data_IF_408293624459
#
_entry.id   IF_408293624459
#
_cell.length_a   1.000
_cell.length_b   1.000
_cell.length_c   1.000
_cell.angle_alpha   90.00
_cell.angle_beta   90.00
_cell.angle_gamma   90.00
#
_symmetry.space_group_name_H-M   'P 1'
#
loop_
_entity.id
_entity.type
_entity.pdbx_description
1 polymer ?
#
# COMPACT_ATOMS: atom_id res chain seq x y z
N UNK A 1 2.35 -10.02 -146.61
CA UNK A 1 2.46 -11.11 -145.16
C UNK A 1 2.93 -10.08 -144.18
N UNK A 2 1.90 -9.83 -142.75
CA UNK A 2 1.32 -10.50 -142.22
C UNK A 2 2.03 -10.03 -140.63
N UNK A 3 1.54 -9.24 -139.62
CA UNK A 3 1.87 -9.24 -138.12
C UNK A 3 3.22 -9.87 -137.59
N UNK A 4 3.62 -8.75 -136.59
CA UNK A 4 2.78 -9.00 -134.78
C UNK A 4 3.50 -8.42 -133.94
N UNK A 5 2.51 -7.03 -134.04
CA UNK A 5 2.92 -6.13 -132.63
C UNK A 5 3.12 -6.91 -131.08
N UNK A 6 3.72 -6.91 -130.55
CA UNK A 6 3.86 -7.84 -129.01
C UNK A 6 3.01 -6.47 -128.13
N UNK A 7 1.37 -7.65 -128.05
CA UNK A 7 0.80 -6.88 -126.61
C UNK A 7 1.32 -7.42 -125.71
N UNK A 8 2.05 -6.88 -124.80
CA UNK A 8 1.96 -6.40 -123.54
C UNK A 8 0.52 -6.82 -122.75
N UNK A 9 0.61 -7.89 -121.66
CA UNK A 9 -0.90 -8.17 -121.17
C UNK A 9 -0.64 -7.26 -120.34
N UNK A 10 -2.32 -7.10 -120.12
CA UNK A 10 -2.54 -5.94 -119.29
C UNK A 10 -2.98 -6.83 -118.15
N UNK A 11 -2.70 -8.36 -118.26
CA UNK A 11 -2.85 -8.89 -116.83
C UNK A 11 -2.16 -8.62 -115.48
N UNK A 12 -0.55 -8.31 -116.29
CA UNK A 12 0.41 -8.32 -115.00
C UNK A 12 0.46 -6.99 -114.57
N UNK A 13 -0.21 -5.88 -115.02
CA UNK A 13 -0.74 -4.63 -114.33
C UNK A 13 -1.55 -4.42 -113.49
N UNK A 14 -2.50 -5.66 -113.20
CA UNK A 14 -3.35 -6.26 -111.92
C UNK A 14 -2.94 -6.57 -111.07
N UNK A 15 -2.14 -7.57 -111.32
CA UNK A 15 -1.63 -8.86 -110.45
C UNK A 15 -0.82 -7.88 -109.54
N UNK A 16 0.06 -6.54 -109.93
CA UNK A 16 0.84 -6.32 -109.08
C UNK A 16 -0.07 -5.26 -107.95
N UNK A 17 -0.73 -4.91 -108.54
CA UNK A 17 -1.78 -4.31 -107.22
C UNK A 17 -2.46 -4.88 -106.33
N UNK A 18 -2.74 -6.27 -106.39
CA UNK A 18 -3.23 -6.86 -105.13
C UNK A 18 -1.91 -7.22 -104.05
N UNK A 19 -1.00 -7.45 -104.85
CA UNK A 19 0.15 -7.79 -103.98
C UNK A 19 0.49 -6.45 -103.05
N UNK A 20 0.26 -5.77 -103.56
CA UNK A 20 0.88 -4.01 -103.21
C UNK A 20 -0.15 -4.03 -102.10
N UNK A 21 -1.39 -3.81 -102.47
CA UNK A 21 -2.85 -3.81 -101.61
C UNK A 21 -2.55 -4.75 -100.23
N UNK A 22 -2.09 -5.80 -100.26
CA UNK A 22 -2.10 -7.23 -99.63
C UNK A 22 -0.88 -6.32 -98.08
N UNK A 23 0.51 -5.97 -98.84
CA UNK A 23 1.65 -5.63 -98.21
C UNK A 23 1.23 -4.35 -97.41
N UNK A 24 0.70 -3.66 -98.12
CA UNK A 24 -0.33 -2.21 -97.55
C UNK A 24 -0.81 -2.41 -96.00
N UNK A 25 -1.99 -3.61 -96.51
CA UNK A 25 -2.86 -4.10 -95.23
C UNK A 25 -2.21 -4.94 -94.17
N UNK A 26 -1.11 -5.54 -94.61
CA UNK A 26 0.21 -6.26 -93.58
C UNK A 26 0.68 -5.71 -92.92
N UNK A 27 0.88 -4.00 -93.52
CA UNK A 27 2.03 -3.23 -92.80
C UNK A 27 1.05 -2.36 -92.05
N UNK A 28 -0.05 -2.36 -92.23
CA UNK A 28 -1.26 -1.10 -91.36
C UNK A 28 -1.77 -1.94 -89.91
N UNK A 29 -1.96 -3.48 -90.46
CA UNK A 29 -2.26 -4.87 -89.07
C UNK A 29 -0.89 -4.79 -88.44
N UNK A 30 0.21 -5.06 -88.99
CA UNK A 30 1.56 -4.79 -88.16
C UNK A 30 1.76 -3.93 -87.34
N UNK A 31 1.14 -2.20 -87.88
CA UNK A 31 1.56 -1.44 -87.08
C UNK A 31 0.78 -0.89 -85.76
N UNK A 32 -0.57 -1.07 -86.03
CA UNK A 32 -1.94 -1.49 -85.44
C UNK A 32 -1.01 -2.29 -84.39
N UNK A 33 -1.18 -3.59 -84.54
CA UNK A 33 -0.65 -5.16 -83.82
C UNK A 33 0.25 -3.98 -82.81
N UNK A 34 1.75 -3.32 -83.36
CA UNK A 34 2.46 -3.32 -82.71
C UNK A 34 2.59 -1.50 -81.67
N UNK A 35 1.43 -0.90 -81.87
CA UNK A 35 1.03 0.32 -80.89
C UNK A 35 0.21 -0.48 -80.19
N UNK A 36 -0.81 -1.31 -80.35
CA UNK A 36 -1.64 -2.11 -79.07
C UNK A 36 -0.80 -2.20 -77.89
N UNK A 37 0.21 -3.81 -78.85
CA UNK A 37 1.23 -4.13 -77.90
C UNK A 37 2.41 -3.21 -76.86
N UNK A 38 2.47 -2.33 -77.69
CA UNK A 38 3.36 -1.32 -77.02
C UNK A 38 2.12 -0.21 -75.52
N UNK A 39 1.34 -0.11 -75.81
CA UNK A 39 0.32 0.34 -75.17
C UNK A 39 -0.02 -0.83 -73.79
N UNK A 40 0.15 -1.82 -74.17
CA UNK A 40 -0.22 -2.89 -73.38
C UNK A 40 1.10 -2.86 -72.32
N UNK A 41 2.44 -2.74 -72.58
CA UNK A 41 3.80 -2.84 -72.40
C UNK A 41 3.50 -1.83 -71.31
N UNK A 42 3.64 -0.39 -71.62
CA UNK A 42 3.02 0.69 -71.00
C UNK A 42 1.94 0.30 -69.29
N UNK A 43 1.34 0.10 -70.05
CA UNK A 43 -0.13 0.46 -69.32
C UNK A 43 0.12 -1.16 -67.89
N UNK A 44 1.02 -2.07 -68.36
CA UNK A 44 1.10 -3.21 -67.72
C UNK A 44 2.79 -2.58 -66.62
N UNK A 45 3.11 -1.52 -66.81
CA UNK A 45 4.54 -1.41 -66.34
C UNK A 45 3.38 0.03 -65.28
N UNK A 46 2.68 0.91 -66.10
CA UNK A 46 2.22 1.75 -64.96
C UNK A 46 1.35 0.93 -63.59
N UNK A 47 0.70 -0.13 -64.29
CA UNK A 47 -0.01 -0.62 -63.11
C UNK A 47 1.26 -1.47 -62.02
N UNK A 48 1.92 -1.88 -62.25
CA UNK A 48 3.39 -2.41 -61.59
C UNK A 48 3.73 -1.73 -61.00
N UNK A 49 3.80 -0.31 -61.53
CA UNK A 49 4.48 0.88 -60.68
C UNK A 49 3.34 1.66 -59.45
N UNK A 50 2.31 1.51 -59.82
CA UNK A 50 1.11 1.87 -58.82
C UNK A 50 0.83 0.83 -57.82
N UNK A 51 1.10 -0.41 -58.22
CA UNK A 51 1.03 -2.16 -57.10
C UNK A 51 2.13 -1.66 -55.93
N UNK A 52 3.56 -1.15 -56.69
CA UNK A 52 4.08 -1.10 -55.68
C UNK A 52 4.61 0.23 -55.11
N UNK A 53 3.90 1.60 -55.71
CA UNK A 53 3.67 2.90 -54.81
C UNK A 53 2.50 2.13 -53.47
N UNK A 54 1.54 1.23 -53.54
CA UNK A 54 0.44 1.30 -52.94
C UNK A 54 1.08 0.02 -51.58
N UNK A 55 1.94 -0.50 -52.30
CA UNK A 55 2.68 -1.44 -50.76
C UNK A 55 3.61 -0.99 -50.23
N UNK A 56 4.20 -0.11 -50.56
CA UNK A 56 5.29 1.36 -50.05
C UNK A 56 4.42 1.62 -48.77
N UNK A 57 3.34 2.52 -49.37
CA UNK A 57 2.11 3.35 -48.68
C UNK A 57 1.23 2.17 -47.96
N UNK A 58 1.38 0.72 -47.96
CA UNK A 58 0.73 -0.09 -46.83
C UNK A 58 1.72 -0.26 -45.90
N UNK A 59 3.03 -0.49 -46.38
CA UNK A 59 4.25 -0.99 -45.50
C UNK A 59 4.89 0.58 -44.36
N UNK A 60 4.64 1.38 -44.89
CA UNK A 60 4.71 2.42 -44.37
C UNK A 60 3.87 3.13 -43.30
N UNK A 61 2.67 2.56 -43.57
CA UNK A 61 1.56 2.67 -42.41
C UNK A 61 1.29 1.59 -41.23
N UNK A 62 1.73 0.65 -41.93
CA UNK A 62 1.96 -0.52 -40.85
C UNK A 62 3.49 -0.45 -40.06
N UNK A 63 4.71 0.03 -40.19
CA UNK A 63 6.10 0.51 -39.26
C UNK A 63 5.33 1.76 -38.52
N UNK A 64 4.54 2.73 -38.59
CA UNK A 64 3.62 3.77 -38.01
C UNK A 64 3.00 3.42 -36.95
N UNK A 65 2.14 2.52 -37.56
CA UNK A 65 1.11 1.95 -36.10
C UNK A 65 2.17 0.80 -35.18
N UNK A 66 2.57 -0.29 -36.08
CA UNK A 66 3.78 -0.79 -34.86
C UNK A 66 4.37 0.15 -33.80
N UNK A 67 5.18 1.23 -34.02
CA UNK A 67 5.52 2.29 -33.86
C UNK A 67 4.83 3.01 -32.59
N UNK A 68 3.55 3.23 -33.17
CA UNK A 68 2.61 3.74 -32.03
C UNK A 68 2.26 2.95 -30.89
N UNK A 69 1.80 1.88 -31.49
CA UNK A 69 1.77 0.67 -30.74
C UNK A 69 2.52 0.34 -29.51
N UNK A 70 4.11 0.31 -30.19
CA UNK A 70 5.14 0.05 -28.95
C UNK A 70 5.01 1.22 -28.12
N UNK A 71 4.81 2.00 -28.67
CA UNK A 71 5.36 3.49 -27.19
C UNK A 71 3.98 3.76 -26.65
N UNK A 72 3.26 3.15 -27.27
CA UNK A 72 1.88 3.21 -25.61
C UNK A 72 1.81 2.12 -24.91
N UNK A 73 2.64 1.01 -25.52
CA UNK A 73 2.96 -0.21 -24.41
C UNK A 73 3.97 0.15 -23.79
N UNK A 74 5.16 0.62 -24.05
CA UNK A 74 6.16 1.22 -23.22
C UNK A 74 5.68 2.24 -22.17
N UNK A 75 4.32 3.52 -22.51
CA UNK A 75 3.62 4.27 -21.96
C UNK A 75 3.20 3.41 -20.54
N UNK A 76 2.44 2.37 -20.61
CA UNK A 76 1.66 1.59 -20.34
C UNK A 76 2.47 0.94 -19.14
N UNK A 77 3.74 0.19 -19.59
CA UNK A 77 4.57 -0.55 -18.84
C UNK A 77 5.36 0.43 -18.01
N UNK A 78 5.42 1.68 -18.01
CA UNK A 78 6.21 2.36 -17.09
C UNK A 78 4.89 3.67 -16.17
N UNK A 79 3.20 3.14 -16.32
CA UNK A 79 2.66 3.30 -15.51
C UNK A 79 2.42 2.87 -14.45
N UNK A 80 2.76 1.27 -14.69
CA UNK A 80 2.35 0.17 -14.19
C UNK A 80 3.57 0.07 -13.13
N UNK A 81 4.79 0.27 -13.72
CA UNK A 81 5.93 0.50 -12.58
C UNK A 81 5.80 1.31 -11.52
N UNK A 82 5.34 2.55 -12.10
CA UNK A 82 5.34 4.02 -11.18
C UNK A 82 4.18 3.53 -10.09
N UNK A 83 3.00 2.82 -10.36
CA UNK A 83 1.83 2.60 -9.59
C UNK A 83 2.76 1.43 -8.26
N UNK A 84 3.36 0.25 -9.03
CA UNK A 84 3.42 -0.27 -8.24
C UNK A 84 4.58 0.17 -7.24
N UNK A 85 5.32 0.62 -7.67
CA UNK A 85 6.83 1.90 -6.58
C UNK A 85 5.49 2.88 -5.69
N UNK A 86 4.58 2.83 -6.36
CA UNK A 86 3.83 3.98 -5.25
C UNK A 86 3.23 2.86 -4.14
N UNK A 87 2.35 2.07 -4.67
CA UNK A 87 2.06 0.87 -4.05
C UNK A 87 2.94 0.20 -2.77
N UNK A 88 4.03 -0.12 -2.90
CA UNK A 88 5.44 -0.40 -1.88
C UNK A 88 6.03 0.68 -1.48
N UNK A 89 6.02 1.75 -1.73
CA UNK A 89 6.18 2.94 -0.87
C UNK A 89 5.17 3.45 0.31
N UNK A 90 3.88 3.03 0.23
CA UNK A 90 2.70 3.20 0.92
C UNK A 90 2.37 1.97 1.90
N UNK A 91 2.55 0.91 1.22
CA UNK A 91 2.66 -0.44 2.09
C UNK A 91 4.16 -0.31 3.16
N UNK A 92 5.33 0.03 2.52
CA UNK A 92 6.41 0.68 3.56
C UNK A 92 6.26 1.50 4.64
N UNK A 93 5.40 3.09 4.36
CA UNK A 93 5.09 3.49 4.80
C UNK A 93 4.24 3.34 6.25
N UNK A 94 3.46 2.50 5.79
CA UNK A 94 2.05 2.15 7.01
C UNK A 94 3.01 1.09 7.61
N UNK A 95 3.62 0.18 7.34
CA UNK A 95 4.83 -0.49 8.23
C UNK A 95 6.16 -0.34 8.73
N UNK A 96 5.95 0.70 8.94
CA UNK A 96 6.65 2.02 9.47
C UNK A 96 5.95 2.62 10.34
N UNK A 97 4.64 2.95 10.59
CA UNK A 97 3.86 3.59 11.26
C UNK A 97 3.60 2.63 12.08
N UNK A 98 3.34 1.50 11.72
CA UNK A 98 2.85 0.25 12.83
C UNK A 98 3.83 0.17 13.47
N UNK A 99 5.05 0.03 13.51
CA UNK A 99 6.37 -0.15 14.33
C UNK A 99 6.56 1.03 15.10
N UNK A 100 6.67 2.02 14.69
CA UNK A 100 6.72 3.43 15.56
C UNK A 100 5.48 3.44 16.46
N UNK A 101 4.04 3.14 16.35
CA UNK A 101 3.31 2.99 17.05
C UNK A 101 3.49 2.23 18.06
N UNK A 102 3.45 0.94 17.64
CA UNK A 102 3.97 -0.57 18.39
C UNK A 102 5.01 0.11 19.60
N UNK A 103 6.04 0.93 19.03
CA UNK A 103 7.51 1.32 20.07
C UNK A 103 6.96 1.78 20.62
N UNK A 104 6.24 3.13 20.56
CA UNK A 104 5.35 4.42 21.11
C UNK A 104 4.65 3.36 22.78
N UNK A 105 3.94 2.60 22.34
CA UNK A 105 3.21 1.56 23.51
C UNK A 105 4.06 0.89 24.16
N UNK A 106 5.33 0.32 23.85
CA UNK A 106 5.90 -0.24 24.57
C UNK A 106 6.46 0.67 25.85
N UNK A 107 7.22 1.71 24.89
CA UNK A 107 7.30 2.56 26.01
C UNK A 107 6.48 3.22 27.22
N UNK A 108 5.60 3.40 26.37
CA UNK A 108 4.59 3.87 27.64
C UNK A 108 4.19 2.54 28.56
N UNK A 109 4.10 1.68 27.76
CA UNK A 109 3.69 0.21 28.96
C UNK A 109 4.95 0.31 29.91
N UNK A 110 6.12 0.36 29.39
CA UNK A 110 7.37 0.20 30.19
C UNK A 110 7.37 1.24 31.10
N UNK A 111 6.96 2.43 31.17
CA UNK A 111 6.82 3.89 31.65
C UNK A 111 5.75 3.50 33.06
N UNK A 112 4.82 2.93 32.60
CA UNK A 112 3.53 2.59 33.44
C UNK A 112 3.99 1.81 34.61
N UNK A 113 5.00 0.05 34.00
CA UNK A 113 5.39 -0.59 35.28
C UNK A 113 6.13 0.06 36.46
N UNK A 114 7.32 0.78 35.48
CA UNK A 114 8.05 1.32 36.63
C UNK A 114 7.23 2.36 37.37
N UNK A 115 6.42 3.03 37.07
CA UNK A 115 5.38 3.54 38.10
C UNK A 115 4.68 2.98 39.04
N UNK A 116 4.40 1.86 38.34
CA UNK A 116 3.41 0.75 39.57
C UNK A 116 4.37 0.02 40.40
N UNK A 117 5.26 -0.23 40.43
CA UNK A 117 6.70 -1.16 40.71
C UNK A 117 7.08 0.01 41.96
N UNK A 118 6.82 1.64 41.45
CA UNK A 118 7.79 2.28 42.83
C UNK A 118 6.54 3.19 43.46
N UNK A 119 5.00 2.76 42.65
CA UNK A 119 3.90 2.88 43.78
C UNK A 119 3.97 1.71 45.15
N UNK A 120 4.17 0.55 44.73
CA UNK A 120 4.17 -0.71 45.23
C UNK A 120 5.43 -0.48 46.44
N UNK A 121 6.63 -0.10 45.87
CA UNK A 121 7.71 0.15 47.05
C UNK A 121 7.44 0.85 47.70
N UNK A 122 6.74 1.99 47.34
CA UNK A 122 6.40 3.29 48.53
C UNK A 122 5.17 3.01 49.55
N UNK A 123 4.74 1.79 48.63
CA UNK A 123 3.33 1.32 50.01
C UNK A 123 4.00 0.42 50.62
N UNK A 124 4.69 -0.40 50.33
CA UNK A 124 5.28 -1.50 51.48
C UNK A 124 6.34 -0.81 52.11
N UNK A 125 7.19 0.47 52.02
CA UNK A 125 7.93 1.31 52.65
C UNK A 125 6.81 1.59 54.33
N UNK A 126 5.42 1.94 53.49
CA UNK A 126 4.71 2.73 54.80
C UNK A 126 4.06 1.62 55.61
N UNK A 127 3.68 0.43 54.94
CA UNK A 127 3.26 -0.89 56.06
C UNK A 127 4.86 -1.46 56.66
N UNK A 128 5.43 -1.18 56.18
CA UNK A 128 7.02 -1.88 56.88
C UNK A 128 6.76 -0.97 58.13
N UNK A 129 6.81 0.30 58.29
CA UNK A 129 7.02 1.45 59.32
C UNK A 129 5.84 1.41 60.06
N UNK A 130 4.57 1.18 59.86
CA UNK A 130 3.42 0.93 60.34
C UNK A 130 3.61 -0.45 61.52
N UNK A 131 3.79 -1.73 61.00
CA UNK A 131 3.95 -2.82 61.40
C UNK A 131 4.86 -2.72 62.82
N UNK A 132 6.59 -2.28 61.91
CA UNK A 132 7.09 -1.92 63.19
C UNK A 132 6.87 -1.42 64.00
N UNK A 133 6.04 -0.45 64.38
CA UNK A 133 5.64 0.06 65.34
C UNK A 133 4.45 -0.37 66.21
N UNK A 134 3.62 -0.89 65.18
CA UNK A 134 2.52 -1.78 66.13
C UNK A 134 3.58 -2.77 66.90
N UNK A 135 3.76 -3.33 66.42
CA UNK A 135 4.88 -4.58 67.03
C UNK A 135 6.02 -4.38 68.32
N UNK A 136 6.54 -2.75 68.53
CA UNK A 136 7.08 -1.99 69.57
C UNK A 136 6.46 -1.93 70.64
N UNK A 137 5.60 -2.65 71.30
CA UNK A 137 5.38 -3.08 72.57
C UNK A 137 5.72 -1.74 73.45
N UNK A 138 6.90 -0.90 73.56
CA UNK A 138 7.27 -0.23 75.04
C UNK A 138 7.70 1.07 74.43
N UNK A 139 7.76 1.40 73.05
CA UNK A 139 8.02 3.31 72.15
C UNK A 139 6.69 3.90 72.57
N UNK A 140 6.86 5.07 73.36
CA UNK A 140 6.30 6.19 73.45
C UNK A 140 5.07 6.40 72.40
N UNK A 141 3.90 5.88 72.24
CA UNK A 141 2.91 6.57 71.56
C UNK A 141 2.63 7.52 71.00
N UNK A 142 3.65 8.45 71.44
CA UNK A 142 3.26 9.97 70.75
C UNK A 142 4.88 10.36 70.73
N UNK A 143 5.79 9.29 69.96
CA UNK A 143 6.93 9.72 69.37
C UNK A 143 6.96 10.72 68.31
N UNK A 144 7.26 12.23 68.47
CA UNK A 144 6.79 12.83 67.06
C UNK A 144 8.00 12.52 66.09
N UNK A 145 8.75 11.49 66.08
CA UNK A 145 10.37 11.52 65.27
C UNK A 145 9.24 10.25 64.20
N UNK A 146 8.02 9.18 64.91
CA UNK A 146 7.55 8.37 63.76
C UNK A 146 6.51 9.00 63.26
N UNK A 147 5.81 9.88 64.09
CA UNK A 147 4.49 10.63 63.01
C UNK A 147 5.23 11.42 62.06
N UNK A 148 6.41 11.83 62.27
CA UNK A 148 7.38 12.66 60.89
C UNK A 148 7.35 11.69 60.03
N UNK A 149 8.15 10.76 60.25
CA UNK A 149 8.09 9.54 59.32
C UNK A 149 7.14 8.87 58.73
N UNK A 150 5.97 8.67 59.23
CA UNK A 150 4.52 8.06 58.33
C UNK A 150 4.32 9.51 57.94
N UNK A 151 4.03 10.51 57.95
CA UNK A 151 3.24 11.65 57.40
C UNK A 151 4.35 11.88 55.97
N UNK A 152 5.31 12.09 56.12
CA UNK A 152 6.80 11.47 55.12
C UNK A 152 6.17 10.49 53.97
N UNK A 153 6.36 9.37 54.33
CA UNK A 153 5.99 8.39 53.41
C UNK A 153 4.62 8.22 53.03
N UNK A 154 3.58 8.74 53.92
CA UNK A 154 1.99 9.01 53.55
C UNK A 154 2.41 9.87 52.17
N UNK A 155 2.79 11.31 52.19
CA UNK A 155 3.15 12.12 51.54
C UNK A 155 3.82 11.96 50.10
N UNK A 156 5.03 11.10 50.29
CA UNK A 156 5.69 10.78 48.41
C UNK A 156 4.57 9.29 48.28
N UNK A 157 3.89 8.58 49.03
CA UNK A 157 2.80 7.59 48.12
C UNK A 157 1.94 8.38 47.58
N UNK A 158 0.99 9.42 48.21
CA UNK A 158 0.03 10.53 47.64
C UNK A 158 0.72 10.55 45.93
N UNK A 159 1.68 11.53 46.13
CA UNK A 159 2.50 12.41 45.57
C UNK A 159 2.15 11.56 44.20
N UNK A 160 3.15 9.92 44.64
CA UNK A 160 2.97 9.35 43.38
C UNK A 160 1.82 8.65 42.69
N UNK A 161 1.16 7.90 43.32
CA UNK A 161 -0.26 7.29 43.05
C UNK A 161 -1.45 8.78 42.06
N UNK A 162 -1.18 9.61 42.74
CA UNK A 162 -2.03 10.27 41.87
C UNK A 162 -1.94 10.28 40.40
N UNK A 163 -0.63 10.13 39.80
CA UNK A 163 -0.31 10.30 38.54
C UNK A 163 -0.38 8.87 37.83
N UNK A 164 -0.88 7.84 38.91
CA UNK A 164 -1.37 6.57 38.31
C UNK A 164 -2.41 6.77 37.92
N UNK A 165 -2.99 5.71 36.73
CA UNK A 165 -4.34 5.94 35.84
C UNK A 165 -4.97 5.14 36.64
N UNK A 166 -6.47 4.77 36.91
CA UNK A 166 -7.23 4.64 37.47
C UNK A 166 -7.44 3.16 37.39
N UNK A 167 -7.56 2.35 36.21
CA UNK A 167 -7.48 1.00 35.99
C UNK A 167 -6.08 0.41 36.74
N UNK A 168 -5.35 0.94 36.92
CA UNK A 168 -3.71 0.32 37.36
C UNK A 168 -4.13 -0.12 38.63
N UNK A 169 -4.18 1.47 39.55
CA UNK A 169 -4.36 1.91 41.08
C UNK A 169 -5.66 2.15 41.41
N UNK A 170 -6.50 1.65 41.27
CA UNK A 170 -7.87 2.12 42.00
C UNK A 170 -7.84 2.01 43.47
N UNK A 171 -7.62 0.22 43.47
CA UNK A 171 -7.50 -0.35 45.09
C UNK A 171 -6.19 0.89 45.99
N UNK A 172 -5.46 0.88 45.36
CA UNK A 172 -4.07 1.67 46.22
C UNK A 172 -4.72 2.95 46.21
N UNK A 173 -5.28 3.73 45.46
CA UNK A 173 -5.82 5.01 45.51
C UNK A 173 -7.22 5.08 46.52
N UNK A 174 -7.77 4.03 46.45
CA UNK A 174 -9.16 4.22 47.31
C UNK A 174 -8.59 3.97 48.90
N UNK A 175 -7.15 3.64 49.00
CA UNK A 175 -6.42 2.65 50.62
C UNK A 175 -6.07 4.30 51.31
N UNK A 176 -5.42 5.38 49.98
CA UNK A 176 -4.50 6.30 50.58
C UNK A 176 -5.49 7.62 50.34
N UNK A 177 -6.03 7.59 49.70
CA UNK A 177 -7.57 9.18 49.84
C UNK A 177 -8.50 8.53 50.54
N UNK A 178 -8.81 7.87 50.55
CA UNK A 178 -10.14 6.37 51.30
C UNK A 178 -11.01 7.23 50.14
N UNK A 179 -12.22 6.25 49.99
CA UNK A 179 -13.18 6.45 49.38
C UNK A 179 -14.51 7.45 48.52
N UNK A 180 -14.19 8.50 49.41
CA UNK A 180 -15.05 9.65 49.42
C UNK A 180 -14.35 10.73 48.64
N UNK A 181 -12.94 10.45 48.48
CA UNK A 181 -12.20 11.87 47.72
C UNK A 181 -11.77 11.34 46.17
N UNK A 182 -12.29 10.03 45.69
CA UNK A 182 -11.86 9.43 44.46
C UNK A 182 -12.18 10.02 43.47
N UNK A 183 -12.32 10.24 42.14
CA UNK A 183 -13.05 10.64 41.33
C UNK A 183 -13.66 9.23 40.64
N UNK A 184 -14.37 9.46 40.11
CA UNK A 184 -15.92 8.61 39.62
C UNK A 184 -15.26 7.37 38.94
N UNK A 185 -14.44 7.61 38.40
CA UNK A 185 -13.65 6.53 37.37
C UNK A 185 -12.92 5.69 38.22
N UNK A 186 -11.89 6.26 39.15
CA UNK A 186 -11.15 5.69 40.13
C UNK A 186 -12.23 4.59 41.44
N UNK A 187 -13.48 5.16 41.87
CA UNK A 187 -14.45 4.55 42.59
C UNK A 187 -14.43 3.47 42.36
N UNK A 188 -15.60 3.44 40.62
CA UNK A 188 -16.23 2.23 40.18
C UNK A 188 -15.36 1.07 39.62
N UNK A 189 -13.78 1.42 39.34
CA UNK A 189 -12.96 0.87 39.33
C UNK A 189 -12.57 0.24 40.78
N UNK A 190 -12.37 1.19 41.30
CA UNK A 190 -12.23 0.30 42.75
C UNK A 190 -13.63 -0.76 43.81
N UNK A 191 -14.72 -0.29 43.50
CA UNK A 191 -15.99 -0.89 44.05
C UNK A 191 -16.06 -2.53 42.79
N UNK A 192 -15.96 -2.13 41.77
CA UNK A 192 -15.69 -3.46 40.79
C UNK A 192 -14.10 -4.60 41.24
N UNK A 193 -13.67 -4.20 41.98
CA UNK A 193 -11.99 -4.90 42.34
C UNK A 193 -12.94 -5.23 44.08
N UNK A 194 -13.12 -4.72 44.42
CA UNK A 194 -13.24 -4.69 46.22
C UNK A 194 -14.76 -4.70 46.37
N UNK A 195 -15.54 -4.82 45.92
CA UNK A 195 -16.59 -4.75 45.72
C UNK A 195 -17.26 -5.80 47.37
N UNK A 196 -17.73 -4.65 48.23
CA UNK A 196 -18.48 -5.54 49.38
C UNK A 196 -19.64 -6.19 49.08
N UNK A 197 -20.44 -6.80 50.09
CA UNK A 197 -21.86 -7.86 49.14
C UNK A 197 -22.79 -7.08 49.20
N UNK A 198 -23.25 -5.99 49.21
CA UNK A 198 -23.71 -4.76 48.56
C UNK A 198 -23.72 -4.37 47.15
N UNK A 199 -22.51 -4.56 46.68
CA UNK A 199 -21.89 -3.60 45.34
C UNK A 199 -21.83 -2.79 45.22
N UNK A 200 -22.39 -1.73 46.03
CA UNK A 200 -22.34 -0.14 46.38
C UNK A 200 -21.31 0.56 46.72
N UNK A 201 -20.69 0.08 47.25
CA UNK A 201 -19.79 0.37 48.24
C UNK A 201 -17.64 0.00 47.83
N UNK A 202 -16.90 0.77 48.11
CA UNK A 202 -15.70 0.12 48.23
C UNK A 202 -15.74 -0.67 49.54
N UNK A 203 -15.68 -2.31 49.31
CA UNK A 203 -15.18 -2.97 50.33
C UNK A 203 -13.72 -2.51 51.62
N UNK A 204 -13.78 -3.41 52.57
CA UNK A 204 -12.57 -3.41 53.31
C UNK A 204 -11.66 -3.74 51.86
N UNK A 205 -10.87 -3.04 51.99
CA UNK A 205 -9.43 -3.54 50.82
C UNK A 205 -7.90 -4.41 52.19
N UNK A 206 -8.01 -5.03 51.58
CA UNK A 206 -6.70 -5.85 52.30
C UNK A 206 -5.67 -5.46 51.46
N UNK A 207 -4.34 -5.75 52.09
CA UNK A 207 -2.89 -5.13 51.39
C UNK A 207 -2.57 -6.48 50.33
N UNK A 208 -2.90 -7.19 50.76
CA UNK A 208 -2.58 -8.45 49.96
C UNK A 208 -3.71 -8.28 48.35
N UNK A 209 -4.71 -7.50 48.54
CA UNK A 209 -5.46 -7.24 47.39
C UNK A 209 -4.54 -6.09 46.77
N UNK A 210 -3.85 -5.21 47.29
CA UNK A 210 -3.56 -4.19 46.52
C UNK A 210 -2.21 -4.26 45.92
N UNK A 211 -1.50 -5.48 46.36
CA UNK A 211 -0.07 -6.27 46.21
C UNK A 211 -0.81 -7.15 44.78
N UNK A 212 -1.70 -7.59 44.93
CA UNK A 212 -2.97 -8.37 43.94
C UNK A 212 -2.96 -7.38 42.35
N UNK A 213 -3.61 -6.59 42.65
CA UNK A 213 -3.86 -5.63 42.01
C UNK A 213 -2.89 -4.78 40.68
N UNK A 214 -1.72 -4.41 42.21
CA UNK A 214 -0.46 -3.96 41.55
C UNK A 214 0.73 -5.27 40.04
N UNK A 215 0.25 -6.50 40.96
CA UNK A 215 0.96 -7.80 40.02
C UNK A 215 0.61 -8.01 39.03
N UNK A 216 -1.25 -7.57 38.66
CA UNK A 216 -1.58 -8.27 37.78
C UNK A 216 -2.04 -7.29 36.83
N UNK A 217 -1.98 -5.97 37.26
CA UNK A 217 -1.64 -4.85 35.98
C UNK A 217 -0.16 -4.57 35.68
N UNK A 218 0.94 -4.61 36.54
CA UNK A 218 2.27 -5.30 35.69
C UNK A 218 2.34 -5.80 34.98
N UNK A 219 1.86 -7.73 35.01
CA UNK A 219 1.61 -8.74 34.65
C UNK A 219 0.94 -8.35 33.01
N UNK A 220 -0.42 -7.53 32.88
CA UNK A 220 -0.83 -7.79 31.88
C UNK A 220 -0.56 -6.38 31.10
N UNK A 221 0.02 -5.35 31.71
CA UNK A 221 1.39 -4.20 31.09
C UNK A 221 2.11 -5.14 30.30
N UNK A 222 3.05 -6.25 30.67
CA UNK A 222 4.25 -7.01 30.47
C UNK A 222 3.69 -8.42 29.64
N UNK A 223 2.71 -8.79 29.16
CA UNK A 223 1.79 -9.99 29.02
C UNK A 223 2.29 -9.82 26.88
N UNK A 224 2.53 -11.01 26.62
CA UNK A 224 2.30 -11.37 25.47
C UNK A 224 0.88 -10.05 25.20
N UNK A 225 1.25 -9.06 24.71
CA UNK A 225 0.30 -8.91 23.30
C UNK A 225 0.02 -9.96 22.17
N UNK A 226 -1.21 -10.32 22.28
CA UNK A 226 -1.83 -11.60 21.32
C UNK A 226 -1.15 -11.59 19.55
N UNK A 227 -0.10 -11.80 18.96
CA UNK A 227 0.83 -12.28 18.23
C UNK A 227 -0.60 -12.54 17.38
N UNK A 228 -1.59 -11.26 17.04
CA UNK A 228 -2.67 -11.93 15.40
C UNK A 228 -1.41 -11.83 14.14
N UNK A 229 -0.33 -12.91 14.48
CA UNK A 229 -0.82 -13.36 13.12
C UNK A 229 -1.42 -14.78 12.62
N UNK A 230 -2.18 -13.87 12.18
CA UNK A 230 -2.95 -15.10 10.95
C UNK A 230 -3.17 -14.47 9.78
#
# INVERSE_FOLDING_TARGET
>A
MVQKTDNVSLTDQLQGWGTVGAVVVALLIALIGWSVDARRREKDRSEGEAQREKDREYAESQRAQDRAEAERQRAADRAEAAQRLNDERQAAEERLQRQLEEGRIQVRQGFAVVQLQRAGELYAELRGLQREWNEERFAPRDDPGRRSAERVAVQRLRAHVVTLSAPHASLLKAQVFGSSSLDETTRREAIQRASDDSGDAVGPIDDAEIYRELADNIADLLGPRSSGDA
#
